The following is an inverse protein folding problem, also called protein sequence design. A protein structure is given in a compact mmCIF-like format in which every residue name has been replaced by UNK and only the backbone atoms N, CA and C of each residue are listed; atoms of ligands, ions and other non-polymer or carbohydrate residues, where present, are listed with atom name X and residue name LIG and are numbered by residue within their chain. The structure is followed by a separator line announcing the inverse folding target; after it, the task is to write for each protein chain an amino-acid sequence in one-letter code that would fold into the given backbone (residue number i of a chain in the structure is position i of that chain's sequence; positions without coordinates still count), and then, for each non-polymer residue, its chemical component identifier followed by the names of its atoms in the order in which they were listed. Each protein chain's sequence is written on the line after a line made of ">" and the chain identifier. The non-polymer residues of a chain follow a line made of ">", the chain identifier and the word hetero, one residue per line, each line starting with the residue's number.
data_IF_203038579744
#
_entry.id   IF_203038579744
#
_cell.length_a   1.000
_cell.length_b   1.000
_cell.length_c   1.000
_cell.angle_alpha   90.00
_cell.angle_beta   90.00
_cell.angle_gamma   90.00
#
_symmetry.space_group_name_H-M   'P 1'
#
loop_
_entity.id
_entity.type
_entity.pdbx_description
1 polymer ?
#
# COMPACT_ATOMS: atom_id res chain seq x y z
N UNK A 1 -9.10 20.74 -10.46
CA UNK A 1 -8.82 19.68 -9.11
C UNK A 1 -8.58 18.34 -10.01
N UNK A 2 -7.33 17.44 -9.67
CA UNK A 2 -7.57 15.89 -10.03
C UNK A 2 -8.44 15.10 -9.31
N UNK A 3 -8.57 14.25 -9.77
CA UNK A 3 -9.66 13.17 -8.93
C UNK A 3 -9.29 12.51 -8.18
N UNK A 4 -9.21 12.64 -6.65
CA UNK A 4 -8.78 11.78 -5.78
C UNK A 4 -9.36 10.36 -5.96
N UNK A 5 -10.39 10.00 -6.67
CA UNK A 5 -11.26 8.54 -7.13
C UNK A 5 -10.46 7.86 -8.21
N UNK A 6 -10.54 8.39 -9.08
CA UNK A 6 -9.73 7.96 -10.48
C UNK A 6 -8.43 8.16 -11.10
N UNK A 7 -7.97 9.25 -10.34
CA UNK A 7 -6.40 9.62 -10.72
C UNK A 7 -6.42 10.85 -11.86
N UNK A 8 -7.75 11.04 -12.44
CA UNK A 8 -8.26 11.89 -13.94
C UNK A 8 -7.40 13.23 -13.15
N UNK A 9 -6.62 13.86 -14.43
CA UNK A 9 -5.71 14.61 -14.23
C UNK A 9 -3.98 14.60 -13.75
N UNK A 10 -3.79 13.92 -13.23
CA UNK A 10 -2.31 13.50 -12.65
C UNK A 10 -1.54 11.88 -13.68
N UNK A 11 -0.45 11.81 -13.28
CA UNK A 11 0.71 11.20 -14.25
C UNK A 11 0.53 9.75 -13.22
N UNK A 12 -0.27 9.67 -12.49
CA UNK A 12 0.11 8.13 -11.63
C UNK A 12 -1.29 6.99 -12.46
N UNK A 13 -0.88 6.04 -12.53
CA UNK A 13 -1.35 5.31 -13.43
C UNK A 13 -3.01 5.09 -12.68
N UNK A 14 -4.01 4.84 -13.67
CA UNK A 14 -5.46 4.48 -13.16
C UNK A 14 -5.50 3.39 -12.65
N UNK A 15 -6.68 2.78 -11.63
CA UNK A 15 -6.69 1.67 -11.43
C UNK A 15 -6.83 0.68 -12.15
N UNK A 16 -7.53 0.71 -13.34
CA UNK A 16 -7.28 -0.23 -14.71
C UNK A 16 -6.00 -0.43 -15.29
N UNK A 17 -4.87 0.25 -15.19
CA UNK A 17 -3.34 -0.11 -15.25
C UNK A 17 -2.69 -0.41 -14.15
N UNK A 18 -2.68 0.38 -12.93
CA UNK A 18 -1.91 -0.38 -11.95
C UNK A 18 -2.38 -1.47 -11.21
N UNK A 19 -3.60 -2.21 -11.75
CA UNK A 19 -4.11 -3.52 -10.78
C UNK A 19 -4.16 -4.62 -11.90
N UNK A 20 -3.98 -4.07 -13.10
CA UNK A 20 -3.97 -5.71 -14.03
C UNK A 20 -3.96 -6.38 -13.88
N UNK A 21 -2.59 -6.62 -13.22
CA UNK A 21 -1.81 -8.07 -12.89
C UNK A 21 -1.96 -8.77 -11.77
N UNK A 22 -2.95 -7.58 -10.65
CA UNK A 22 -2.92 -7.95 -9.46
C UNK A 22 -3.89 -8.63 -9.00
N UNK A 23 -3.75 -10.17 -8.48
CA UNK A 23 -4.12 -11.53 -7.95
C UNK A 23 -5.47 -10.98 -7.30
N UNK A 24 -6.72 -12.15 -7.15
CA UNK A 24 -7.79 -11.87 -7.02
C UNK A 24 -7.95 -11.59 -5.10
N UNK A 25 -8.97 -10.75 -5.12
CA UNK A 25 -8.67 -9.93 -3.92
C UNK A 25 -8.74 -10.78 -2.30
N UNK A 26 -9.42 -12.02 -2.64
CA UNK A 26 -9.68 -13.26 -1.93
C UNK A 26 -7.92 -14.14 -1.32
N UNK A 27 -7.61 -14.07 -2.79
CA UNK A 27 -5.69 -14.72 -2.64
C UNK A 27 -4.93 -13.81 -1.83
N UNK A 28 -5.07 -12.44 -2.02
CA UNK A 28 -4.01 -11.45 -1.91
C UNK A 28 -4.30 -11.45 -0.19
N UNK A 29 -5.77 -11.34 0.30
CA UNK A 29 -5.79 -11.41 1.82
C UNK A 29 -5.47 -12.62 2.22
N UNK A 30 -5.66 -13.67 1.98
CA UNK A 30 -4.65 -14.74 2.47
C UNK A 30 -3.26 -14.26 2.23
N UNK A 31 -2.50 -14.57 1.41
CA UNK A 31 -1.55 -13.79 1.28
C UNK A 31 -0.49 -13.09 2.09
N UNK A 32 -1.41 -11.71 2.53
CA UNK A 32 -1.41 -10.65 3.52
C UNK A 32 -1.43 -11.47 4.63
N UNK A 33 -2.48 -12.27 4.99
CA UNK A 33 -2.39 -12.92 6.66
C UNK A 33 -1.09 -13.86 6.36
N UNK A 34 -0.82 -14.37 5.69
CA UNK A 34 0.64 -15.23 5.88
C UNK A 34 1.69 -13.95 6.37
N UNK A 35 2.08 -12.98 5.63
CA UNK A 35 3.07 -12.25 5.64
C UNK A 35 3.05 -11.62 6.63
N UNK A 36 1.54 -11.14 7.21
CA UNK A 36 1.64 -10.93 8.36
C UNK A 36 2.14 -11.91 9.65
N UNK A 37 1.87 -12.64 9.73
CA UNK A 37 1.97 -13.65 11.01
C UNK A 37 3.40 -13.96 10.72
N UNK A 38 3.96 -14.10 9.62
CA UNK A 38 5.62 -14.34 9.70
C UNK A 38 6.10 -13.12 10.45
N UNK A 39 5.85 -11.58 9.87
CA UNK A 39 6.48 -10.58 10.53
C UNK A 39 5.94 -10.67 11.79
N UNK A 40 4.98 -11.31 12.57
CA UNK A 40 4.42 -11.13 13.79
C UNK A 40 5.35 -12.08 15.06
N UNK A 41 5.74 -13.03 14.36
CA UNK A 41 6.56 -14.31 14.74
C UNK A 41 7.82 -14.35 14.81
N UNK A 42 8.66 -13.13 13.66
CA UNK A 42 9.84 -12.77 14.14
C UNK A 42 9.97 -11.76 15.11
N UNK A 43 9.33 -10.87 15.01
CA UNK A 43 9.27 -10.01 16.41
C UNK A 43 9.13 -10.33 17.19
N UNK A 44 8.16 -11.18 17.77
CA UNK A 44 8.41 -12.02 18.69
C UNK A 44 9.16 -13.04 19.26
N UNK A 45 9.57 -13.56 18.04
CA UNK A 45 10.91 -14.32 18.61
C UNK A 45 12.03 -13.14 19.03
N UNK A 46 12.54 -12.94 18.15
CA UNK A 46 13.48 -11.25 18.83
C UNK A 46 13.26 -10.45 19.95
N UNK A 47 11.92 -10.40 20.49
CA UNK A 47 11.32 -10.03 22.16
C UNK A 47 11.55 -11.16 23.18
N UNK A 48 11.54 -12.29 22.43
CA UNK A 48 11.85 -13.55 23.29
C UNK A 48 13.35 -13.53 23.67
N UNK A 49 14.28 -13.51 23.05
CA UNK A 49 15.64 -13.22 22.69
C UNK A 49 16.03 -12.14 23.37
N UNK A 50 15.66 -11.71 23.73
CA UNK A 50 15.50 -10.11 24.40
C UNK A 50 16.33 -9.47 23.32
N UNK A 51 16.33 -9.43 22.20
CA UNK A 51 17.11 -8.55 21.11
C UNK A 51 16.70 -7.77 20.64
N UNK A 52 16.58 -6.08 20.25
CA UNK A 52 16.66 -5.38 19.24
C UNK A 52 15.76 -6.20 17.69
N UNK A 53 14.32 -5.91 17.69
CA UNK A 53 13.90 -6.79 16.46
C UNK A 53 13.92 -5.67 15.16
N UNK A 54 15.29 -5.66 14.46
CA UNK A 54 15.12 -4.72 12.78
C UNK A 54 14.31 -5.37 12.07
N UNK A 55 13.15 -5.02 11.54
CA UNK A 55 12.27 -5.47 10.29
C UNK A 55 13.20 -5.83 9.08
N UNK A 56 12.97 -6.60 8.37
CA UNK A 56 13.64 -6.65 7.06
C UNK A 56 12.50 -5.53 6.14
N UNK A 57 12.99 -4.07 5.99
CA UNK A 57 12.58 -2.92 5.23
C UNK A 57 11.86 -3.20 4.25
N UNK A 58 11.69 -4.46 3.44
CA UNK A 58 11.42 -4.85 1.85
C UNK A 58 10.77 -5.83 2.46
N UNK A 59 10.21 -6.56 3.43
CA UNK A 59 9.35 -7.25 3.47
C UNK A 59 8.49 -6.37 4.59
N UNK A 60 8.63 -5.93 5.08
CA UNK A 60 7.29 -4.56 5.82
C UNK A 60 7.06 -4.06 5.23
N UNK A 61 7.74 -3.17 3.57
CA UNK A 61 7.33 -2.03 2.60
C UNK A 61 6.48 -3.01 2.11
N UNK A 62 6.74 -4.19 1.23
CA UNK A 62 5.78 -5.19 0.61
C UNK A 62 4.32 -5.26 0.75
N UNK A 63 4.56 -5.47 2.57
CA UNK A 63 3.58 -5.96 2.93
C UNK A 63 2.54 -4.49 3.26
N UNK A 64 2.86 -3.35 3.35
CA UNK A 64 2.35 -2.10 3.45
C UNK A 64 1.60 -1.76 2.71
N UNK A 65 2.64 -1.83 0.85
CA UNK A 65 1.97 -1.77 -0.31
C UNK A 65 1.05 -2.44 -0.80
N UNK A 66 1.29 -4.17 -0.55
CA UNK A 66 0.17 -4.90 -1.01
C UNK A 66 -1.16 -4.71 -0.22
N UNK A 67 -1.49 -4.03 1.21
CA UNK A 67 -2.30 -3.93 1.80
C UNK A 67 -3.20 -2.91 1.94
N UNK A 68 -2.25 -1.89 1.12
CA UNK A 68 -2.85 -0.33 0.64
C UNK A 68 -3.55 -0.99 -0.48
N UNK A 69 -2.86 -1.16 -1.62
CA UNK A 69 -3.13 -1.70 -3.19
C UNK A 69 -4.75 -2.32 -2.60
N UNK A 70 -4.81 -3.35 -1.68
CA UNK A 70 -6.03 -4.38 -1.56
C UNK A 70 -6.82 -3.59 -1.09
N UNK A 71 -6.80 -2.05 -0.18
CA UNK A 71 -7.96 -1.56 0.65
C UNK A 71 -8.24 -0.48 -0.62
N UNK A 72 -7.31 -0.41 -1.45
CA UNK A 72 -7.64 0.75 -2.77
C UNK A 72 -8.59 0.07 -3.88
N UNK A 73 -8.48 -1.47 -4.30
CA UNK A 73 -9.27 -2.22 -4.87
C UNK A 73 -11.03 -2.21 -4.05
N UNK A 74 -10.68 -2.99 -3.04
CA UNK A 74 -12.15 -2.94 -2.40
C UNK A 74 -12.91 -1.85 -2.04
N UNK A 75 -12.34 -0.25 -2.42
CA UNK A 75 -12.94 0.97 -2.11
C UNK A 75 -13.51 1.13 -3.39
N UNK A 76 -13.10 0.40 -4.28
CA UNK A 76 -13.45 1.08 -5.81
C UNK A 76 -14.40 -0.27 -6.22
N UNK A 77 -14.64 -1.48 -5.88
CA UNK A 77 -15.38 -2.86 -6.15
C UNK A 77 -16.63 -2.34 -5.58
N UNK A 78 -16.44 -1.72 -4.48
CA UNK A 78 -17.65 -1.60 -3.11
C UNK A 78 -17.65 0.06 -3.11
N UNK A 79 -17.86 0.80 -4.07
CA UNK A 79 -17.88 2.00 -3.64
C UNK A 79 -19.19 3.01 -2.38
N UNK A 80 -19.99 1.97 -2.32
CA UNK A 80 -21.30 2.03 -1.48
C UNK A 80 -20.41 1.46 0.18
N UNK A 81 -19.77 1.35 -0.15
CA UNK A 81 -19.17 0.56 1.52
C UNK A 81 -17.81 1.67 2.02
N UNK A 82 -18.26 2.74 2.83
CA UNK A 82 -17.62 3.89 2.99
C UNK A 82 -16.51 3.32 3.64
N UNK A 83 -16.71 2.42 4.67
CA UNK A 83 -14.95 1.88 5.60
C UNK A 83 -14.20 1.82 4.92
N UNK A 84 -14.51 0.82 3.56
CA UNK A 84 -13.16 0.72 2.74
C UNK A 84 -12.58 1.49 1.90
N UNK A 85 -13.31 2.96 1.69
CA UNK A 85 -12.79 3.92 1.20
C UNK A 85 -11.88 4.75 2.31
N UNK A 86 -12.86 4.63 3.89
CA UNK A 86 -11.63 5.16 4.91
C UNK A 86 -10.48 4.13 5.20
N UNK A 87 -10.43 3.30 5.15
CA UNK A 87 -9.52 2.21 5.16
C UNK A 87 -8.32 2.40 3.87
N UNK A 88 -8.62 2.65 2.63
CA UNK A 88 -7.89 2.69 1.84
C UNK A 88 -7.10 4.19 2.00
N UNK A 89 -7.99 5.18 2.22
CA UNK A 89 -6.93 6.60 2.50
C UNK A 89 -5.79 6.20 3.87
N UNK A 90 -6.65 5.38 4.75
CA UNK A 90 -5.48 5.54 5.81
C UNK A 90 -4.30 4.66 5.33
N UNK A 91 -4.82 3.10 5.10
CA UNK A 91 -3.42 2.57 4.78
C UNK A 91 -2.40 3.01 3.64
N UNK A 92 -3.00 4.15 2.45
CA UNK A 92 -2.31 5.08 1.72
C UNK A 92 -1.55 5.39 2.48
N UNK A 93 -1.52 6.47 3.39
CA UNK A 93 -1.10 7.26 4.11
C UNK A 93 0.00 6.46 4.81
N UNK A 94 0.00 5.34 5.43
CA UNK A 94 0.33 4.48 6.27
C UNK A 94 1.63 3.56 5.70
N UNK A 95 1.40 3.95 4.07
CA UNK A 95 2.98 3.48 3.32
C UNK A 95 3.54 4.42 2.93
N UNK A 96 2.69 5.71 2.56
CA UNK A 96 3.19 7.18 2.20
C UNK A 96 4.86 7.52 3.19
N UNK A 97 3.79 7.28 4.85
CA UNK A 97 5.03 7.71 5.59
C UNK A 97 5.90 6.87 5.94
N UNK A 98 5.75 5.28 5.72
CA UNK A 98 7.14 4.47 5.88
C UNK A 98 8.28 4.82 4.41
N UNK A 99 7.34 4.83 3.51
CA UNK A 99 8.04 5.47 2.70
C UNK A 99 9.14 6.97 2.90
N UNK A 100 8.17 7.88 3.43
CA UNK A 100 9.05 8.71 3.55
C UNK A 100 10.24 8.46 5.10
N UNK A 101 10.22 7.96 5.89
CA UNK A 101 11.07 7.64 6.60
C UNK A 101 12.52 6.76 6.53
N UNK A 102 11.70 5.69 5.43
CA UNK A 102 12.72 4.93 4.85
C UNK A 102 13.78 5.17 3.77
N UNK A 103 13.13 6.12 2.66
CA UNK A 103 13.41 6.57 1.60
C UNK A 103 13.62 5.44 0.58
N UNK A 104 12.23 4.60 0.55
CA UNK A 104 12.07 3.28 -0.12
C UNK A 104 10.84 3.14 -1.05
N UNK A 105 10.40 4.47 -1.60
CA UNK A 105 9.96 4.99 -2.86
C UNK A 105 10.36 4.76 -4.18
N UNK A 106 9.82 3.68 -5.31
CA UNK A 106 10.10 3.61 -6.47
C UNK A 106 10.00 4.39 -7.50
N UNK A 107 8.38 4.90 -7.34
CA UNK A 107 7.87 5.86 -8.53
C UNK A 107 8.43 6.81 -8.56
N UNK A 108 8.03 7.59 -9.72
CA UNK A 108 8.18 9.12 -10.25
C UNK A 108 8.23 10.21 -9.03
N UNK A 109 7.03 10.12 -8.44
CA UNK A 109 6.36 10.92 -7.25
C UNK A 109 6.82 10.18 -5.75
N UNK A 110 7.85 11.08 -5.20
CA UNK A 110 8.04 10.59 -3.72
C UNK A 110 6.86 11.03 -2.77
N UNK A 111 6.74 10.12 -1.59
CA UNK A 111 5.71 9.62 -0.90
C UNK A 111 5.25 11.88 -0.48
N UNK A 112 5.88 12.37 -0.45
CA UNK A 112 6.09 13.94 0.03
C UNK A 112 5.38 14.69 -0.84
N UNK A 113 4.86 14.06 -2.36
CA UNK A 113 4.29 15.23 -3.56
C UNK A 113 3.10 16.03 -3.05
N UNK A 114 2.98 17.13 -3.37
CA UNK A 114 1.85 17.74 -2.88
C UNK A 114 0.63 17.14 -3.72
N UNK A 115 1.15 16.57 -5.12
CA UNK A 115 0.22 16.05 -5.99
C UNK A 115 -0.69 15.20 -5.38
N UNK A 116 -0.44 14.05 -3.81
CA UNK A 116 -1.16 13.58 -3.81
C UNK A 116 -2.49 14.21 -2.89
N UNK A 117 -2.65 15.44 -2.34
CA UNK A 117 -3.87 15.74 -1.91
C UNK A 117 -4.83 15.83 -2.82
N UNK A 118 -5.64 15.49 -2.21
CA UNK A 118 -6.17 14.97 -0.67
C UNK A 118 -5.90 13.31 -0.15
N UNK A 119 -5.18 12.49 -0.89
CA UNK A 119 -5.46 11.37 -0.51
C UNK A 119 -3.83 10.50 -1.35
N UNK A 120 -3.36 9.49 -0.87
CA UNK A 120 -1.99 9.63 -1.13
C UNK A 120 -2.54 8.19 -1.64
N UNK A 121 -3.91 7.64 -2.13
CA UNK A 121 -4.25 6.63 -3.01
C UNK A 121 -4.25 6.84 -4.43
N UNK A 122 -3.59 7.61 -5.21
CA UNK A 122 -2.88 7.59 -6.37
C UNK A 122 -1.11 7.15 -6.45
N UNK A 123 -1.04 7.70 -5.38
CA UNK A 123 0.79 7.31 -4.68
C UNK A 123 0.62 5.46 -4.78
N UNK A 124 0.02 4.93 -3.72
CA UNK A 124 -0.13 3.16 -3.86
C UNK A 124 -0.71 2.64 -5.36
N UNK A 125 -0.74 3.12 -5.97
CA UNK A 125 -1.17 2.42 -7.78
C UNK A 125 -0.10 2.93 -8.83
N UNK A 126 1.21 3.85 -8.02
CA UNK A 126 2.09 4.55 -8.56
C UNK A 126 3.43 3.39 -8.33
N UNK A 127 3.42 3.08 -6.81
CA UNK A 127 4.21 1.82 -6.36
C UNK A 127 3.78 0.91 -6.77
N UNK A 128 2.97 0.65 -6.91
CA UNK A 128 1.81 -0.63 -7.04
C UNK A 128 2.30 -1.46 -8.65
N UNK A 129 2.59 -0.84 -9.45
CA UNK A 129 2.55 -0.47 -10.59
C UNK A 129 4.32 -0.63 -10.75
N UNK A 130 5.03 0.29 -10.53
CA UNK A 130 6.32 -0.18 -10.42
C UNK A 130 7.04 -1.11 -9.80
N UNK A 131 6.34 -2.05 -8.56
CA UNK A 131 6.57 -3.30 -7.75
C UNK A 131 7.03 -4.22 -8.96
N UNK A 132 5.97 -4.18 -9.85
CA UNK A 132 6.33 -5.30 -10.98
C UNK A 132 5.96 -6.46 -10.48
N UNK A 133 5.15 -7.46 -11.20
CA UNK A 133 4.95 -9.06 -11.14
C UNK A 133 6.33 -9.74 -12.15
#
# INVERSE_FOLDING_TARGET
>A
MPDPITGEGFDAPPPAVAYKVAPDMLSEAASLTELSERLQVEAATASIAGEPYEPDEYQERLYLLRRAALADRLSIAHPEVEEFLNDAVQLAHELAEFDREHDTSEGKYGPGAIEWDPSHRPYVRQEYDKWGW
#
